data_IF_353455465263
#
_entry.id   IF_353455465263
#
_cell.length_a   1.000
_cell.length_b   1.000
_cell.length_c   1.000
_cell.angle_alpha   90.00
_cell.angle_beta   90.00
_cell.angle_gamma   90.00
#
_symmetry.space_group_name_H-M   'P 1'
#
loop_
_entity.id
_entity.type
_entity.pdbx_description
1 polymer ?
#
# COMPACT_ATOMS: atom_id res chain seq x y z
N UNK A 1 18.90 42.05 -11.29
CA UNK A 1 18.59 40.71 -11.78
C UNK A 1 19.26 39.26 -10.67
N UNK A 2 18.23 38.56 -10.41
CA UNK A 2 18.73 37.02 -10.22
C UNK A 2 19.01 36.44 -11.26
N UNK A 3 20.28 35.97 -11.12
CA UNK A 3 20.85 34.39 -11.80
C UNK A 3 20.32 33.54 -11.94
N UNK A 4 19.97 33.37 -13.01
CA UNK A 4 18.71 32.05 -13.44
C UNK A 4 19.37 30.92 -13.86
N UNK A 5 20.91 30.91 -14.12
CA UNK A 5 21.71 30.22 -14.29
C UNK A 5 22.15 29.26 -13.33
N UNK A 6 21.84 30.36 -12.06
CA UNK A 6 22.41 29.33 -10.98
C UNK A 6 21.20 28.39 -10.11
N UNK A 7 20.13 28.65 -10.59
CA UNK A 7 18.88 28.04 -10.39
C UNK A 7 18.36 26.69 -11.51
N UNK A 8 18.97 26.74 -12.40
CA UNK A 8 19.07 25.28 -13.24
C UNK A 8 19.03 24.15 -13.07
N UNK A 9 20.28 24.30 -11.69
CA UNK A 9 20.49 22.80 -11.05
C UNK A 9 19.69 22.35 -10.49
N UNK A 10 19.09 23.47 -9.53
CA UNK A 10 18.24 23.02 -8.56
C UNK A 10 16.81 22.86 -9.36
N UNK A 11 16.30 23.62 -10.57
CA UNK A 11 15.31 23.13 -11.13
C UNK A 11 15.33 21.72 -11.49
N UNK A 12 16.70 21.12 -12.09
CA UNK A 12 16.45 19.37 -12.43
C UNK A 12 16.34 18.89 -11.25
N UNK A 13 16.77 18.82 -10.05
CA UNK A 13 17.23 18.40 -8.90
C UNK A 13 15.12 18.21 -8.57
N UNK A 14 15.28 19.47 -8.65
CA UNK A 14 13.47 19.66 -7.87
C UNK A 14 12.97 18.71 -8.89
N UNK A 15 13.07 18.77 -10.84
CA UNK A 15 11.96 18.24 -11.56
C UNK A 15 11.65 16.89 -11.50
N UNK A 16 13.54 15.83 -11.07
CA UNK A 16 13.64 14.65 -10.94
C UNK A 16 12.82 14.14 -10.03
N UNK A 17 13.35 14.73 -8.61
CA UNK A 17 12.85 14.27 -7.43
C UNK A 17 11.06 14.30 -7.32
N UNK A 18 10.45 15.78 -7.94
CA UNK A 18 9.22 15.45 -7.99
C UNK A 18 8.26 13.98 -9.34
N UNK A 19 9.08 14.06 -10.11
CA UNK A 19 8.44 13.20 -11.01
C UNK A 19 8.66 11.69 -10.42
N UNK A 20 9.86 11.41 -9.69
CA UNK A 20 9.95 10.20 -9.13
C UNK A 20 9.30 10.25 -8.16
N UNK A 21 8.75 10.94 -7.23
CA UNK A 21 7.56 11.29 -5.92
C UNK A 21 6.26 10.96 -6.43
N UNK A 22 5.65 11.55 -7.87
CA UNK A 22 4.46 11.14 -8.49
C UNK A 22 4.45 10.16 -8.68
N UNK A 23 5.03 9.84 -9.68
CA UNK A 23 5.42 8.66 -10.04
C UNK A 23 5.14 7.28 -9.24
N UNK A 24 5.88 7.49 -8.47
CA UNK A 24 5.82 5.92 -7.15
C UNK A 24 4.13 6.43 -6.45
N UNK A 25 4.36 7.85 -6.21
CA UNK A 25 2.28 7.67 -5.81
C UNK A 25 1.48 6.99 -6.41
N UNK A 26 1.58 7.05 -7.58
CA UNK A 26 0.55 6.68 -8.96
C UNK A 26 0.76 5.07 -8.57
N UNK A 27 1.95 4.44 -8.75
CA UNK A 27 2.08 2.91 -9.06
C UNK A 27 1.43 2.32 -7.00
N UNK A 28 2.10 3.07 -6.34
CA UNK A 28 1.32 2.30 -5.07
C UNK A 28 0.09 2.87 -4.81
N UNK A 29 -0.98 3.67 -5.47
CA UNK A 29 -2.33 3.79 -5.76
C UNK A 29 -2.79 2.46 -6.42
N UNK A 30 -2.04 2.82 -7.54
CA UNK A 30 -2.05 1.38 -8.37
C UNK A 30 -2.34 0.02 -7.92
N UNK A 31 -1.28 -0.37 -6.60
CA UNK A 31 -1.08 -1.66 -6.08
C UNK A 31 -2.11 -1.67 -5.29
N UNK A 32 -2.18 -0.67 -4.85
CA UNK A 32 -3.66 -0.73 -3.67
C UNK A 32 -4.63 -0.39 -4.12
N UNK A 33 -5.50 -1.02 -5.04
CA UNK A 33 -6.61 -0.53 -5.77
C UNK A 33 -7.02 1.05 -5.87
N UNK A 34 -6.51 1.83 -5.96
CA UNK A 34 -6.90 3.09 -5.80
C UNK A 34 -6.12 3.92 -4.71
N UNK A 35 -6.14 2.97 -3.69
CA UNK A 35 -6.75 3.30 -1.86
C UNK A 35 -5.12 4.00 -1.56
N UNK A 36 -4.85 4.88 -0.41
CA UNK A 36 -3.36 5.44 0.15
C UNK A 36 -2.60 4.17 1.00
N UNK A 37 -1.96 4.21 0.62
CA UNK A 37 -0.78 3.33 1.67
C UNK A 37 -0.81 3.44 2.80
N UNK A 38 -0.81 2.55 3.95
CA UNK A 38 -1.16 2.55 5.25
C UNK A 38 0.25 2.60 5.76
N UNK A 39 0.79 3.66 6.78
CA UNK A 39 1.73 3.65 7.64
C UNK A 39 2.04 3.35 9.15
N UNK A 40 3.14 2.88 9.23
CA UNK A 40 3.09 2.47 10.94
C UNK A 40 2.27 1.52 11.31
N UNK A 41 1.83 0.46 10.73
CA UNK A 41 1.33 -0.92 10.85
C UNK A 41 1.59 -1.38 12.25
N UNK A 42 0.70 -1.60 13.49
CA UNK A 42 0.44 -2.37 14.49
C UNK A 42 0.40 -3.88 14.27
N UNK A 43 0.37 -4.70 15.36
CA UNK A 43 0.39 -6.06 15.07
C UNK A 43 -1.35 -6.59 14.77
N UNK A 44 -1.97 -5.74 15.39
CA UNK A 44 -3.54 -5.68 15.50
C UNK A 44 -3.99 -5.54 13.97
N UNK A 45 -3.52 -4.59 13.35
CA UNK A 45 -3.85 -3.88 12.09
C UNK A 45 -3.40 -5.19 10.98
N UNK A 46 -2.17 -5.25 11.22
CA UNK A 46 -1.45 -6.66 10.35
C UNK A 46 -2.37 -7.94 10.40
N UNK A 47 -2.83 -8.72 11.24
CA UNK A 47 -3.85 -9.10 11.29
C UNK A 47 -5.52 -9.15 10.96
N UNK A 48 -5.83 -7.65 10.52
CA UNK A 48 -6.91 -7.30 10.25
C UNK A 48 -6.79 -7.54 8.38
N UNK A 49 -5.55 -7.04 8.29
CA UNK A 49 -5.21 -7.02 6.61
C UNK A 49 -5.67 -8.49 6.49
N UNK A 50 -4.85 -9.12 6.48
CA UNK A 50 -4.81 -10.71 6.70
C UNK A 50 -6.26 -11.19 6.68
N UNK A 51 -6.60 -10.71 7.64
CA UNK A 51 -8.29 -11.21 7.52
C UNK A 51 -9.53 -10.93 6.36
N UNK A 52 -9.05 -9.21 5.80
CA UNK A 52 -9.55 -8.69 4.89
C UNK A 52 -9.29 -9.13 3.29
N UNK A 53 -7.89 -9.66 3.64
CA UNK A 53 -7.35 -10.66 2.11
C UNK A 53 -8.11 -11.70 2.19
N UNK A 54 -8.09 -12.30 3.52
CA UNK A 54 -9.46 -13.89 3.39
C UNK A 54 -10.95 -13.65 2.91
N UNK A 55 -11.60 -12.65 3.12
CA UNK A 55 -12.72 -12.14 2.86
C UNK A 55 -12.91 -11.97 1.55
N UNK A 56 -12.08 -10.78 0.63
CA UNK A 56 -12.14 -10.21 -0.33
C UNK A 56 -11.57 -10.64 -1.22
N UNK A 57 -10.40 -11.82 -0.89
CA UNK A 57 -9.10 -12.73 -1.82
C UNK A 57 -8.16 -11.47 -2.71
N UNK A 58 -8.51 -10.38 -2.53
CA UNK A 58 -7.49 -8.62 -2.82
C UNK A 58 -6.89 -8.53 -1.61
N UNK A 59 -5.61 -7.78 -2.04
CA UNK A 59 -4.53 -7.15 -1.14
C UNK A 59 -5.34 -5.58 -0.57
N UNK A 60 -5.58 -5.36 0.66
CA UNK A 60 -6.44 -4.15 0.79
C UNK A 60 -7.91 -3.84 0.79
N UNK A 61 -8.43 -4.77 -0.18
CA UNK A 61 -10.16 -4.52 -0.49
C UNK A 61 -10.46 -4.52 0.56
N UNK A 62 -12.13 -4.21 1.14
CA UNK A 62 -12.46 -3.56 1.72
C UNK A 62 -14.53 -4.36 1.46
N UNK A 63 -14.69 -4.91 2.16
CA UNK A 63 -16.39 -5.75 1.77
C UNK A 63 -17.22 -5.14 3.00
N UNK A 64 -18.22 -4.49 2.49
CA UNK A 64 -19.72 -4.12 3.24
C UNK A 64 -20.19 -4.91 3.92
N UNK A 65 -20.82 -6.32 3.31
CA UNK A 65 -21.69 -7.45 3.14
C UNK A 65 -21.20 -7.93 4.52
N UNK A 66 -22.55 -8.07 5.03
CA UNK A 66 -23.22 -8.56 6.02
C UNK A 66 -23.00 -10.31 6.51
N UNK A 67 -23.24 -10.96 5.08
CA UNK A 67 -22.75 -12.77 5.30
C UNK A 67 -21.52 -12.33 4.61
N UNK A 68 -20.56 -13.47 4.99
CA UNK A 68 -19.44 -13.68 4.85
C UNK A 68 -19.59 -14.97 3.85
N UNK A 69 -18.63 -14.87 2.57
CA UNK A 69 -18.62 -16.22 1.64
C UNK A 69 -18.15 -17.29 1.94
N UNK A 70 -19.03 -18.05 1.72
CA UNK A 70 -18.46 -18.93 2.59
C UNK A 70 -17.06 -20.37 2.42
N UNK A 71 -16.26 -19.91 1.48
CA UNK A 71 -14.93 -19.88 1.48
C UNK A 71 -14.31 -19.48 2.63
N UNK A 72 -14.96 -18.78 3.29
CA UNK A 72 -14.44 -17.84 4.51
C UNK A 72 -13.90 -18.88 5.87
N UNK A 73 -15.33 -19.73 5.58
CA UNK A 73 -15.33 -20.66 6.88
C UNK A 73 -13.85 -21.69 6.66
N UNK A 74 -13.29 -22.11 5.79
CA UNK A 74 -12.73 -22.91 5.29
C UNK A 74 -11.33 -22.51 5.18
N UNK A 75 -10.93 -21.08 4.95
CA UNK A 75 -9.83 -20.63 4.49
C UNK A 75 -8.72 -20.20 5.63
N UNK A 76 -8.72 -20.39 6.51
CA UNK A 76 -7.90 -20.36 8.24
C UNK A 76 -7.12 -21.39 8.03
N UNK A 77 -5.54 -20.56 7.73
CA UNK A 77 -4.03 -21.41 8.32
C UNK A 77 -3.65 -20.64 9.21
N UNK A 78 -2.49 -21.60 9.84
CA UNK A 78 -1.89 -21.58 11.05
C UNK A 78 -0.28 -21.22 10.25
N UNK A 79 0.18 -19.94 10.79
CA UNK A 79 1.91 -20.00 10.00
C UNK A 79 2.53 -20.87 11.39
N UNK A 80 3.30 -21.84 10.51
CA UNK A 80 4.19 -22.84 11.28
C UNK A 80 5.53 -22.43 11.14
N UNK A 81 5.98 -21.75 12.00
CA UNK A 81 7.38 -21.73 11.78
C UNK A 81 8.35 -22.73 12.56
N UNK A 82 9.70 -22.27 11.58
CA UNK A 82 10.77 -23.20 11.83
C UNK A 82 11.42 -23.07 13.32
N UNK A 83 11.92 -24.13 13.88
CA UNK A 83 12.37 -23.92 14.89
C UNK A 83 13.85 -22.90 14.70
N UNK A 84 13.89 -22.09 16.16
CA UNK A 84 15.34 -20.95 16.29
C UNK A 84 16.92 -21.64 16.16
#
# INVERSE_FOLDING_TARGET
>A
MIPFEGLLPYAVIFGLISVAGGGLSALHSIKNNGKRDRYNLDQWERQMLQRDFRLTGKYREQSDKAIAPDSFKTSSWWKAEKPF
#
